data_IF_988669280542
#
_entry.id   IF_988669280542
#
_cell.length_a   1.000
_cell.length_b   1.000
_cell.length_c   1.000
_cell.angle_alpha   90.00
_cell.angle_beta   90.00
_cell.angle_gamma   90.00
#
_symmetry.space_group_name_H-M   'P 1'
#
loop_
_entity.id
_entity.type
_entity.pdbx_description
1 polymer ?
#
# COMPACT_ATOMS: atom_id res chain seq x y z
N UNK A 1 -40.52 -16.77 0.90
CA UNK A 1 -39.29 -17.08 0.23
C UNK A 1 -38.59 -16.53 -0.39
N UNK A 2 -38.83 -15.07 -0.58
CA UNK A 2 -38.40 -14.01 -1.09
C UNK A 2 -37.31 -13.38 -0.29
N UNK A 3 -37.54 -12.88 0.97
CA UNK A 3 -36.95 -12.14 1.83
C UNK A 3 -34.71 -12.75 2.13
N UNK A 4 -35.08 -13.80 1.75
CA UNK A 4 -33.87 -14.91 1.79
C UNK A 4 -32.93 -14.58 0.13
N UNK A 5 -33.54 -14.63 -1.01
CA UNK A 5 -33.19 -14.44 -1.95
C UNK A 5 -32.08 -12.67 -2.09
N UNK A 6 -33.03 -11.82 -1.70
CA UNK A 6 -32.54 -10.47 -1.05
C UNK A 6 -31.86 -10.17 -0.44
N UNK A 7 -32.10 -10.86 0.24
CA UNK A 7 -30.93 -10.81 1.63
C UNK A 7 -29.33 -11.33 0.74
N UNK A 8 -29.06 -12.32 0.34
CA UNK A 8 -28.09 -12.87 -0.36
C UNK A 8 -27.62 -11.46 -1.55
N UNK A 9 -28.39 -11.50 -2.33
CA UNK A 9 -27.93 -10.18 -3.18
C UNK A 9 -27.67 -9.30 -2.91
N UNK A 10 -27.79 -8.96 -1.55
CA UNK A 10 -27.47 -7.85 -0.75
C UNK A 10 -26.05 -8.23 -0.30
N UNK A 11 -25.53 -9.40 0.30
CA UNK A 11 -24.28 -9.65 0.97
C UNK A 11 -23.52 -9.90 -0.63
N UNK A 12 -23.36 -10.25 -1.48
CA UNK A 12 -22.94 -10.75 -2.59
C UNK A 12 -22.45 -9.46 -3.18
N UNK A 13 -23.05 -8.15 -3.36
CA UNK A 13 -22.97 -6.98 -3.66
C UNK A 13 -21.81 -6.69 -2.92
N UNK A 14 -21.99 -6.44 -1.55
CA UNK A 14 -21.34 -5.79 -0.12
C UNK A 14 -20.04 -6.37 -0.32
N UNK A 15 -19.96 -7.78 -0.35
CA UNK A 15 -18.43 -8.57 -0.42
C UNK A 15 -17.71 -7.97 -1.53
N UNK A 16 -18.77 -7.78 -3.05
CA UNK A 16 -17.45 -7.73 -3.93
C UNK A 16 -17.35 -6.22 -4.31
N UNK A 17 -17.66 -5.08 -3.29
CA UNK A 17 -17.25 -3.70 -3.25
C UNK A 17 -16.31 -3.52 -2.21
N UNK A 18 -16.08 -4.82 -1.65
CA UNK A 18 -14.93 -4.48 0.24
C UNK A 18 -14.20 -5.21 -0.60
N UNK A 19 -13.98 -6.33 -1.61
CA UNK A 19 -12.86 -6.66 -2.27
C UNK A 19 -12.49 -5.77 -3.12
N UNK A 20 -13.53 -5.28 -3.93
CA UNK A 20 -12.87 -4.22 -5.10
C UNK A 20 -11.94 -3.30 -4.21
N UNK A 21 -12.29 -2.75 -3.02
CA UNK A 21 -11.94 -1.26 -2.69
C UNK A 21 -10.52 -2.06 -1.94
N UNK A 22 -10.61 -2.68 -1.14
CA UNK A 22 -9.54 -3.41 -0.77
C UNK A 22 -8.26 -3.76 -1.73
N UNK A 23 -8.75 -4.01 -3.10
CA UNK A 23 -7.67 -4.66 -4.43
C UNK A 23 -7.04 -2.96 -4.38
N UNK A 24 -8.12 -2.57 -4.62
CA UNK A 24 -7.54 -0.59 -4.79
C UNK A 24 -6.78 -0.13 -3.76
N UNK A 25 -6.87 -0.30 -2.69
CA UNK A 25 -6.14 0.00 -1.56
C UNK A 25 -4.86 -0.43 -1.28
N UNK A 26 -5.10 -2.08 -1.29
CA UNK A 26 -3.40 -2.96 -1.01
C UNK A 26 -2.73 -2.65 -2.79
N UNK A 27 -3.42 -2.33 -4.25
CA UNK A 27 -2.07 -2.15 -5.06
C UNK A 27 -1.84 -0.46 -5.53
N UNK A 28 -2.42 0.59 -4.15
CA UNK A 28 -2.29 1.78 -4.09
C UNK A 28 -0.66 1.36 -3.15
N UNK A 29 -1.31 0.69 -2.37
CA UNK A 29 -0.42 0.60 -1.35
C UNK A 29 1.43 -0.06 -1.57
N UNK A 30 1.12 -0.77 -2.95
CA UNK A 30 2.54 -1.49 -3.69
C UNK A 30 2.73 -0.81 -4.67
N UNK A 31 1.93 0.07 -5.61
CA UNK A 31 3.19 1.02 -5.97
C UNK A 31 3.54 2.27 -5.48
N UNK A 32 3.02 2.48 -4.41
CA UNK A 32 3.98 3.97 -3.04
C UNK A 32 5.35 2.82 -3.08
N UNK A 33 6.78 3.20 -2.87
CA UNK A 33 7.91 2.96 -3.07
C UNK A 33 7.79 2.59 -1.75
N UNK A 34 7.76 1.19 -0.82
CA UNK A 34 7.93 1.11 0.44
C UNK A 34 9.21 1.40 0.60
N UNK A 35 10.56 1.76 0.13
CA UNK A 35 12.13 2.44 0.37
C UNK A 35 11.31 3.63 0.74
N UNK A 36 11.80 4.22 1.67
CA UNK A 36 11.90 5.40 1.99
C UNK A 36 12.84 6.68 1.86
N UNK A 37 14.12 5.62 0.88
CA UNK A 37 15.09 6.22 0.34
C UNK A 37 15.03 6.20 -1.23
N UNK A 38 14.23 5.09 -1.47
CA UNK A 38 13.46 5.37 -3.24
C UNK A 38 12.69 6.46 -3.44
N UNK A 39 11.58 6.70 -2.10
CA UNK A 39 10.73 7.81 -2.57
C UNK A 39 11.15 8.89 -2.02
N UNK A 40 11.92 9.43 -1.32
CA UNK A 40 12.99 10.58 -1.03
C UNK A 40 13.50 10.93 -2.49
N UNK A 41 14.65 9.95 -2.69
CA UNK A 41 15.52 10.09 -3.50
C UNK A 41 15.31 10.04 -4.97
N UNK A 42 14.52 9.20 -5.16
CA UNK A 42 13.98 8.79 -6.85
C UNK A 42 14.92 7.31 -7.04
N UNK A 43 14.13 6.97 -8.07
CA UNK A 43 15.37 5.63 -8.67
C UNK A 43 16.69 6.08 -9.21
N UNK A 44 17.13 6.89 -9.60
CA UNK A 44 18.56 7.73 -9.59
C UNK A 44 19.50 8.45 -8.64
N UNK A 45 19.04 7.72 -7.47
CA UNK A 45 20.07 8.25 -6.26
C UNK A 45 21.38 7.32 -6.07
N UNK A 46 22.52 7.82 -6.32
CA UNK A 46 23.61 7.61 -6.14
C UNK A 46 23.89 6.96 -4.70
N UNK A 47 25.02 5.88 -4.67
CA UNK A 47 24.91 5.30 -3.46
C UNK A 47 25.86 6.21 -2.33
N UNK A 48 26.34 7.01 -3.02
CA UNK A 48 26.86 8.18 -1.96
C UNK A 48 25.50 9.29 -1.52
N UNK A 49 24.14 9.40 -2.14
CA UNK A 49 23.19 10.01 -1.52
C UNK A 49 22.21 8.96 -0.64
N UNK A 50 22.39 7.80 -1.14
CA UNK A 50 21.69 7.11 -0.23
C UNK A 50 22.11 6.98 0.90
N UNK A 51 23.72 7.02 1.08
CA UNK A 51 24.59 6.61 2.43
C UNK A 51 24.58 8.17 3.32
N UNK A 52 24.40 9.53 2.95
CA UNK A 52 23.81 10.48 3.53
C UNK A 52 22.42 10.51 3.70
N UNK A 53 21.78 10.14 3.50
CA UNK A 53 20.09 10.37 3.58
C UNK A 53 20.38 9.25 4.61
N UNK A 54 20.81 8.17 4.77
CA UNK A 54 20.31 6.92 5.85
C UNK A 54 21.31 7.52 7.11
N UNK A 55 22.85 8.35 6.90
CA UNK A 55 22.46 8.81 7.93
C UNK A 55 22.18 9.79 9.08
N UNK A 56 21.79 11.08 7.67
CA UNK A 56 20.50 12.26 8.10
C UNK A 56 19.64 11.89 9.17
N UNK A 57 18.85 10.83 8.59
CA UNK A 57 17.31 10.53 8.90
C UNK A 57 17.63 9.07 10.01
N UNK A 58 18.80 9.06 10.58
CA UNK A 58 19.31 7.98 11.63
C UNK A 58 18.41 6.45 11.18
N UNK A 59 18.53 6.70 10.26
CA UNK A 59 18.02 4.95 9.15
C UNK A 59 18.90 3.47 9.75
N UNK A 60 19.66 3.51 10.22
CA UNK A 60 21.17 2.64 10.30
C UNK A 60 20.72 2.66 11.94
N UNK A 61 20.09 2.95 12.67
CA UNK A 61 19.18 2.39 13.89
C UNK A 61 18.56 1.53 14.46
N UNK A 62 19.03 0.25 14.91
CA UNK A 62 17.86 -0.53 14.81
C UNK A 62 16.43 -0.08 16.04
N UNK A 63 15.65 -0.30 15.79
CA UNK A 63 14.49 -0.22 16.83
C UNK A 63 14.29 -0.80 18.08
#
# INVERSE_FOLDING_TARGET
MRFLGFLTRRIVGIAAVMVGVSIITFAISHIIPADPIAAALGDHATDQQIEAFRSEYHLDRPL
#
